data_IF_050887327344
#
_entry.id   IF_050887327344
#
_cell.length_a   1.000
_cell.length_b   1.000
_cell.length_c   1.000
_cell.angle_alpha   90.00
_cell.angle_beta   90.00
_cell.angle_gamma   90.00
#
_symmetry.space_group_name_H-M   'P 1'
#
loop_
_entity.id
_entity.type
_entity.pdbx_description
1 polymer ?
#
# COMPACT_ATOMS: atom_id res chain seq x y z
N UNK A 1 13.04 -30.54 36.96
CA UNK A 1 13.18 -30.82 35.62
C UNK A 1 13.41 -29.88 34.60
N UNK A 2 14.59 -29.66 34.48
CA UNK A 2 14.95 -28.06 33.14
C UNK A 2 14.85 -29.01 31.67
N UNK A 3 13.73 -28.43 30.56
CA UNK A 3 14.17 -28.80 29.59
C UNK A 3 13.74 -27.34 28.58
N UNK A 4 14.97 -26.82 28.42
CA UNK A 4 15.07 -25.52 27.81
C UNK A 4 14.64 -25.77 26.36
N UNK A 5 14.24 -25.34 25.74
CA UNK A 5 14.01 -25.57 23.85
C UNK A 5 14.68 -23.92 23.36
N UNK A 6 15.54 -23.98 23.17
CA UNK A 6 16.45 -22.27 22.59
C UNK A 6 15.45 -22.36 21.28
N UNK A 7 15.19 -21.24 21.08
CA UNK A 7 14.57 -20.49 19.93
C UNK A 7 15.91 -19.76 19.91
N UNK A 8 16.86 -20.67 18.52
CA UNK A 8 17.54 -20.18 17.81
C UNK A 8 17.23 -18.64 17.28
N UNK A 9 16.79 -17.29 17.54
CA UNK A 9 17.38 -16.29 16.59
C UNK A 9 18.43 -16.47 15.70
N UNK A 10 17.68 -17.18 14.40
CA UNK A 10 18.65 -17.06 13.01
C UNK A 10 18.92 -15.35 12.91
N UNK A 11 19.83 -14.70 12.83
CA UNK A 11 19.88 -13.39 12.12
C UNK A 11 19.98 -13.35 10.94
N UNK A 12 18.57 -13.45 10.20
CA UNK A 12 18.38 -13.64 8.61
C UNK A 12 19.16 -12.93 8.00
N UNK A 13 20.69 -12.40 7.99
CA UNK A 13 21.41 -11.97 7.15
C UNK A 13 21.33 -11.99 5.44
N UNK A 14 20.18 -11.91 4.96
CA UNK A 14 19.66 -11.92 3.67
C UNK A 14 19.47 -10.15 3.05
N UNK A 15 20.76 -9.37 3.44
CA UNK A 15 20.58 -8.42 2.98
C UNK A 15 21.39 -7.24 2.26
N UNK A 16 22.23 -8.50 1.57
CA UNK A 16 23.85 -7.59 0.56
C UNK A 16 23.48 -8.16 -0.82
N UNK A 17 22.48 -8.85 -1.26
CA UNK A 17 22.30 -8.54 -2.81
C UNK A 17 21.02 -8.38 -3.56
N UNK A 18 20.44 -6.97 -2.95
CA UNK A 18 19.75 -6.24 -3.78
C UNK A 18 20.33 -5.88 -5.18
N UNK A 19 19.88 -6.08 -6.37
CA UNK A 19 20.42 -4.91 -7.82
C UNK A 19 20.27 -3.29 -7.43
N UNK A 20 20.99 -2.79 -7.48
CA UNK A 20 21.03 -1.56 -6.98
C UNK A 20 19.67 -0.90 -7.62
N UNK A 21 18.70 -0.42 -7.00
CA UNK A 21 17.66 0.18 -7.62
C UNK A 21 17.87 1.43 -7.44
N UNK A 22 16.68 2.61 -8.31
CA UNK A 22 16.71 3.79 -7.74
C UNK A 22 17.08 4.54 -6.59
N UNK A 23 18.13 5.02 -6.35
CA UNK A 23 18.31 5.48 -4.92
C UNK A 23 17.64 6.71 -4.88
N UNK A 24 16.69 7.52 -5.90
CA UNK A 24 15.64 8.28 -5.61
C UNK A 24 14.81 8.26 -7.01
N UNK A 25 13.23 8.65 -6.57
CA UNK A 25 12.23 8.98 -7.39
C UNK A 25 11.77 9.94 -7.73
N UNK A 26 11.21 9.91 -9.08
CA UNK A 26 10.62 11.62 -9.41
C UNK A 26 9.74 12.07 -8.78
N UNK A 27 8.51 10.94 -8.10
CA UNK A 27 7.87 11.27 -7.20
C UNK A 27 7.72 11.37 -5.92
N UNK A 28 8.63 11.25 -5.55
CA UNK A 28 9.48 11.58 -3.95
C UNK A 28 8.74 12.78 -3.10
N UNK A 29 9.29 13.51 -3.67
CA UNK A 29 8.39 15.46 -3.10
C UNK A 29 7.11 15.46 -3.09
N UNK A 30 6.85 14.87 -4.05
CA UNK A 30 4.88 14.51 -3.93
C UNK A 30 4.47 13.86 -3.17
N UNK A 31 4.98 12.68 -2.64
CA UNK A 31 4.69 11.38 -1.71
C UNK A 31 5.01 11.84 -0.39
N UNK A 32 6.20 12.97 -0.27
CA UNK A 32 6.61 13.40 0.75
C UNK A 32 5.28 14.35 1.49
N UNK A 33 4.73 15.69 0.49
CA UNK A 33 3.86 16.24 0.66
C UNK A 33 2.55 15.79 1.11
N UNK A 34 1.84 14.98 0.42
CA UNK A 34 1.01 13.66 0.38
C UNK A 34 1.22 13.35 2.09
N UNK A 35 2.18 12.77 2.38
CA UNK A 35 2.53 11.68 3.72
C UNK A 35 1.94 13.43 4.69
N UNK A 36 2.60 14.50 4.80
CA UNK A 36 2.30 15.33 5.56
C UNK A 36 0.52 16.02 5.76
N UNK A 37 0.12 15.63 4.33
CA UNK A 37 -1.41 16.35 4.64
C UNK A 37 -1.95 14.98 4.80
N UNK A 38 -1.58 13.81 4.91
CA UNK A 38 -2.10 12.87 5.62
C UNK A 38 -2.28 12.89 7.06
N UNK A 39 -0.89 12.84 7.66
CA UNK A 39 -0.34 13.49 8.74
C UNK A 39 -1.39 14.61 9.43
N UNK A 40 -1.49 15.56 9.11
CA UNK A 40 -2.60 16.38 9.16
C UNK A 40 -3.56 16.14 9.36
N UNK A 41 -4.57 15.26 8.75
CA UNK A 41 -5.75 14.85 8.73
C UNK A 41 -5.86 13.68 10.01
N UNK A 42 -5.03 12.65 10.25
CA UNK A 42 -4.91 12.14 11.21
C UNK A 42 -4.75 13.00 12.48
N UNK A 43 -4.15 14.06 13.01
CA UNK A 43 -4.25 14.94 13.63
C UNK A 43 -5.52 15.74 14.01
N UNK A 44 -5.90 16.10 13.26
CA UNK A 44 -7.63 16.49 13.39
C UNK A 44 -8.52 15.30 14.18
N UNK A 45 -8.52 14.03 13.78
CA UNK A 45 -9.07 12.65 14.45
C UNK A 45 -8.50 12.41 15.56
N UNK A 46 -7.00 12.71 15.98
CA UNK A 46 -6.58 12.42 17.13
C UNK A 46 -6.51 13.28 18.28
N UNK A 47 -6.75 14.75 17.76
CA UNK A 47 -7.17 15.98 18.30
C UNK A 47 -5.04 15.90 19.05
N UNK A 48 -5.75 16.96 19.95
CA UNK A 48 -4.27 17.28 20.47
C UNK A 48 -2.96 16.79 21.14
N UNK A 49 -3.66 15.91 21.57
CA UNK A 49 -2.80 14.82 21.80
C UNK A 49 -1.98 13.77 21.61
N UNK A 50 -2.28 14.15 19.84
CA UNK A 50 -1.82 13.19 18.61
C UNK A 50 -0.42 13.10 18.83
N UNK A 51 0.18 11.91 19.78
CA UNK A 51 1.52 11.89 20.16
C UNK A 51 2.86 10.91 19.01
N UNK A 52 1.61 10.38 17.88
CA UNK A 52 2.34 10.06 16.33
C UNK A 52 2.92 11.31 15.48
N UNK A 53 2.80 12.22 15.60
CA UNK A 53 3.37 12.92 14.38
C UNK A 53 4.41 12.72 14.14
N UNK A 54 5.51 12.62 14.90
CA UNK A 54 6.58 12.58 13.80
C UNK A 54 7.15 11.11 13.92
N UNK A 55 6.43 10.27 13.92
CA UNK A 55 6.63 8.75 13.11
C UNK A 55 5.51 8.65 12.02
N UNK A 56 4.67 9.36 11.56
CA UNK A 56 4.02 9.74 10.93
C UNK A 56 4.40 10.43 9.73
N UNK A 57 5.18 11.10 9.95
CA UNK A 57 5.86 12.64 8.98
C UNK A 57 7.11 11.86 8.40
N UNK A 58 7.82 11.15 9.36
CA UNK A 58 9.18 10.14 9.11
C UNK A 58 8.62 8.85 8.29
N UNK A 59 7.77 8.30 8.19
CA UNK A 59 7.11 7.61 7.14
C UNK A 59 7.06 7.53 5.95
N UNK A 60 7.43 6.03 4.99
CA UNK A 60 7.65 6.08 3.60
C UNK A 60 6.62 5.50 3.24
N UNK A 61 5.39 5.67 2.88
CA UNK A 61 3.92 5.67 2.73
C UNK A 61 4.65 4.74 0.93
N UNK A 62 3.88 3.46 0.51
CA UNK A 62 4.00 3.05 -0.48
C UNK A 62 2.95 3.70 -1.56
N UNK A 63 1.92 4.23 -1.09
CA UNK A 63 1.02 4.84 -1.92
C UNK A 63 1.58 6.36 -2.34
N UNK A 64 0.89 6.36 -3.81
CA UNK A 64 1.07 7.59 -4.74
C UNK A 64 0.25 8.67 -3.89
N UNK A 65 1.09 9.81 -3.80
CA UNK A 65 1.03 10.99 -4.12
C UNK A 65 -0.35 11.29 -4.11
N UNK A 66 -1.51 11.11 -5.27
CA UNK A 66 -2.52 11.42 -5.41
C UNK A 66 -3.80 10.50 -4.36
N UNK A 67 -3.07 8.98 -4.41
CA UNK A 67 -3.84 8.12 -3.54
C UNK A 67 -3.84 8.58 -2.23
N UNK A 68 -2.49 8.99 -1.48
CA UNK A 68 -2.73 9.44 -0.12
C UNK A 68 -3.05 10.65 -0.16
N UNK A 69 -2.47 11.69 -0.25
CA UNK A 69 -3.56 13.00 -0.66
C UNK A 69 -5.06 12.94 -0.86
N UNK A 70 -5.58 11.89 -1.45
CA UNK A 70 -7.27 11.94 -1.65
C UNK A 70 -7.79 11.67 0.28
N UNK A 71 -6.73 10.02 0.14
CA UNK A 71 -6.89 9.27 2.01
C UNK A 71 -7.03 10.59 2.52
N UNK A 72 -6.06 11.34 2.80
CA UNK A 72 -6.07 12.57 3.80
C UNK A 72 -7.14 13.70 4.12
N UNK A 73 -8.12 13.78 2.61
CA UNK A 73 -9.77 13.94 3.00
C UNK A 73 -10.53 13.02 3.28
N UNK A 74 -10.39 12.18 2.59
CA UNK A 74 -11.65 11.05 2.84
C UNK A 74 -11.69 10.54 4.14
N UNK A 75 -10.58 10.10 4.77
CA UNK A 75 -10.40 9.46 6.35
C UNK A 75 -11.07 10.38 7.13
N UNK A 76 -10.99 11.90 7.45
CA UNK A 76 -11.05 12.32 8.53
C UNK A 76 -12.49 12.96 8.53
N UNK A 77 -13.11 13.23 6.95
CA UNK A 77 -14.55 13.40 6.90
C UNK A 77 -15.07 12.03 7.36
N UNK A 78 -14.64 10.86 6.94
CA UNK A 78 -15.83 9.85 7.33
C UNK A 78 -15.82 9.86 8.48
N UNK A 79 -14.60 9.40 9.54
CA UNK A 79 -15.34 9.82 10.62
C UNK A 79 -15.55 11.03 11.45
N UNK A 80 -15.95 12.20 10.97
CA UNK A 80 -16.22 13.08 11.99
C UNK A 80 -17.95 13.18 11.09
N UNK A 81 -18.11 12.50 9.79
CA UNK A 81 -19.48 12.11 9.48
C UNK A 81 -20.22 11.30 10.24
N UNK A 82 -19.80 9.86 10.50
CA UNK A 82 -20.06 8.72 11.26
C UNK A 82 -20.19 9.28 12.58
N UNK A 83 -18.99 9.85 13.38
CA UNK A 83 -19.31 10.61 14.79
C UNK A 83 -18.95 9.20 15.69
N UNK A 84 -19.88 8.73 17.00
CA UNK A 84 -19.70 7.79 17.64
C UNK A 84 -20.22 6.27 16.94
N UNK A 85 -20.73 6.37 16.10
CA UNK A 85 -20.78 5.30 14.85
C UNK A 85 -20.15 4.84 14.21
N UNK A 86 -18.95 5.38 14.01
CA UNK A 86 -17.86 5.04 13.28
C UNK A 86 -17.40 3.70 13.55
N UNK A 87 -17.25 3.08 12.20
CA UNK A 87 -16.46 1.96 12.15
C UNK A 87 -15.61 1.59 12.43
N UNK A 88 -14.21 0.62 12.73
CA UNK A 88 -13.10 0.76 13.00
C UNK A 88 -12.15 1.40 11.55
N UNK A 89 -11.04 1.82 12.11
CA UNK A 89 -10.15 2.44 11.00
C UNK A 89 -9.92 1.53 9.37
N UNK A 90 -9.73 0.41 9.80
CA UNK A 90 -9.35 -0.39 8.75
C UNK A 90 -10.87 -0.26 7.98
N UNK A 91 -12.07 -0.32 8.41
CA UNK A 91 -13.00 -0.49 7.41
C UNK A 91 -13.37 1.35 7.55
N UNK A 92 -12.98 2.04 7.79
CA UNK A 92 -13.06 3.95 7.31
C UNK A 92 -11.62 3.73 6.15
N UNK A 93 -10.73 3.07 5.76
CA UNK A 93 -9.70 3.14 5.12
C UNK A 93 -10.07 2.32 3.85
N UNK A 94 -11.19 1.01 3.94
CA UNK A 94 -11.55 0.43 2.94
C UNK A 94 -12.70 0.68 2.20
N UNK A 95 -13.49 1.74 3.13
CA UNK A 95 -14.26 2.49 2.41
C UNK A 95 -13.54 3.58 1.30
N UNK A 96 -12.66 5.09 2.03
CA UNK A 96 -12.15 5.63 1.37
C UNK A 96 -11.32 5.11 0.11
N UNK A 97 -10.64 4.18 0.63
CA UNK A 97 -9.81 3.45 -1.12
C UNK A 97 -10.87 3.11 -1.64
N UNK A 98 -12.07 2.62 -1.87
CA UNK A 98 -12.86 2.22 -2.59
C UNK A 98 -13.33 3.21 -3.50
N UNK A 99 -14.14 4.32 -2.85
CA UNK A 99 -14.19 5.27 -2.99
C UNK A 99 -13.39 5.95 -4.32
N UNK A 100 -12.09 6.37 -3.34
CA UNK A 100 -11.00 6.65 -4.50
C UNK A 100 -10.88 6.15 -5.67
N UNK A 101 -10.18 4.78 -5.66
CA UNK A 101 -10.46 3.99 -6.85
C UNK A 101 -11.62 3.92 -7.89
N UNK A 102 -12.62 3.54 -7.11
CA UNK A 102 -13.69 3.91 -8.02
C UNK A 102 -13.91 5.07 -9.21
N UNK A 103 -13.39 6.18 -8.52
CA UNK A 103 -13.57 7.62 -9.53
C UNK A 103 -12.14 7.91 -10.54
N UNK A 104 -11.21 7.08 -9.90
CA UNK A 104 -9.90 6.83 -10.39
C UNK A 104 -9.74 6.61 -11.90
N UNK A 105 -9.08 7.39 -12.98
CA UNK A 105 -8.65 6.93 -13.89
C UNK A 105 -6.82 6.47 -13.93
N UNK A 106 -6.75 5.43 -13.59
CA UNK A 106 -5.10 5.17 -13.74
C UNK A 106 -4.54 5.27 -15.20
N UNK A 107 -5.32 5.69 -16.56
CA UNK A 107 -4.71 5.73 -18.02
C UNK A 107 -3.98 3.86 -18.02
N UNK A 108 -3.46 4.36 -19.28
CA UNK A 108 -3.03 3.07 -19.79
C UNK A 108 -1.92 1.87 -19.34
N UNK A 109 -2.63 0.97 -18.14
CA UNK A 109 -2.03 0.25 -17.25
C UNK A 109 -0.73 -0.40 -18.24
N UNK A 110 -0.49 -0.88 -19.49
CA UNK A 110 0.02 -1.52 -19.93
C UNK A 110 1.40 -1.24 -19.70
N UNK A 111 1.90 0.11 -19.36
CA UNK A 111 3.25 0.94 -20.03
C UNK A 111 3.45 1.39 -18.54
N UNK A 112 3.43 0.26 -17.68
CA UNK A 112 3.99 0.34 -15.72
C UNK A 112 4.68 -0.71 -15.89
N UNK A 113 5.94 -0.77 -15.21
CA UNK A 113 6.57 -1.58 -14.91
C UNK A 113 6.02 -2.80 -13.89
N UNK A 114 5.32 -2.58 -12.90
CA UNK A 114 4.90 -3.35 -12.92
C UNK A 114 3.77 -4.35 -13.70
N UNK A 115 2.94 -3.83 -13.94
CA UNK A 115 2.45 -5.02 -15.48
C UNK A 115 3.32 -5.26 -16.32
N UNK A 116 4.66 -5.03 -16.56
CA UNK A 116 5.64 -5.51 -17.31
C UNK A 116 6.18 -6.53 -17.14
N UNK A 117 6.67 -6.37 -15.35
CA UNK A 117 7.03 -7.51 -15.05
C UNK A 117 6.05 -8.48 -14.49
N UNK A 118 5.11 -8.59 -14.59
CA UNK A 118 3.79 -9.56 -14.48
C UNK A 118 3.65 -10.40 -15.17
N UNK A 119 3.40 -9.32 -16.86
CA UNK A 119 3.40 -9.84 -17.81
C UNK A 119 4.63 -11.04 -18.51
N UNK A 120 5.71 -10.41 -17.91
CA UNK A 120 7.12 -10.85 -18.40
C UNK A 120 6.99 -12.59 -17.57
N UNK A 121 6.49 -12.84 -16.33
CA UNK A 121 6.36 -13.80 -15.30
C UNK A 121 5.65 -14.29 -15.53
N UNK A 122 4.15 -14.25 -16.09
CA UNK A 122 3.18 -15.15 -16.81
C UNK A 122 4.16 -15.57 -18.16
N UNK A 123 4.93 -14.90 -18.97
CA UNK A 123 5.16 -15.82 -20.11
C UNK A 123 6.06 -16.58 -19.66
N UNK A 124 7.38 -16.61 -18.39
CA UNK A 124 7.72 -17.40 -18.06
C UNK A 124 7.66 -18.89 -17.77
N UNK A 125 6.57 -18.35 -16.59
CA UNK A 125 6.07 -19.65 -15.82
C UNK A 125 4.78 -20.24 -16.24
N UNK A 126 3.83 -19.12 -17.07
CA UNK A 126 3.09 -20.35 -17.83
C UNK A 126 2.73 -20.18 -18.89
N UNK A 127 3.43 -19.57 -19.99
CA UNK A 127 3.97 -19.78 -21.52
C UNK A 127 2.87 -18.97 -21.86
N UNK A 128 2.50 -18.27 -21.07
CA UNK A 128 1.61 -16.66 -21.71
C UNK A 128 1.94 -15.72 -22.69
N UNK A 129 1.63 -15.83 -24.01
CA UNK A 129 3.02 -14.40 -24.74
C UNK A 129 2.12 -13.05 -23.72
N UNK A 130 3.69 -12.08 -23.80
CA UNK A 130 3.53 -11.07 -23.03
C UNK A 130 2.24 -9.61 -23.48
N UNK A 131 2.09 -9.86 -25.03
CA UNK A 131 1.12 -9.62 -25.70
C UNK A 131 -0.34 -9.55 -25.14
N UNK A 132 -0.72 -11.49 -24.96
CA UNK A 132 -1.78 -11.85 -24.29
C UNK A 132 -2.05 -11.12 -23.32
N UNK A 133 -0.90 -11.37 -22.02
CA UNK A 133 -1.51 -10.85 -20.75
C UNK A 133 -1.58 -9.08 -20.94
N UNK A 134 -1.09 -8.49 -21.58
CA UNK A 134 -0.91 -6.89 -21.83
C UNK A 134 -2.58 -6.96 -22.01
N UNK A 135 -3.38 -7.52 -22.99
CA UNK A 135 -4.33 -7.39 -23.94
C UNK A 135 -5.08 -7.52 -22.85
N UNK A 136 -5.06 -8.63 -22.06
CA UNK A 136 -5.68 -8.85 -20.63
C UNK A 136 -6.37 -7.92 -19.48
N UNK A 137 -5.02 -7.35 -19.50
CA UNK A 137 -4.53 -5.82 -18.27
C UNK A 137 -5.54 -5.17 -18.83
N UNK A 138 -5.37 -4.70 -20.38
CA UNK A 138 -6.49 -3.53 -21.21
C UNK A 138 -8.15 -3.83 -21.30
N UNK A 139 -8.49 -5.07 -20.43
CA UNK A 139 -9.91 -5.37 -19.94
C UNK A 139 -10.40 -5.17 -19.17
N UNK A 140 -9.35 -5.41 -17.77
CA UNK A 140 -9.70 -4.29 -16.52
C UNK A 140 -10.58 -3.43 -16.75
N UNK A 141 -11.44 -3.03 -15.41
CA UNK A 141 -11.99 -1.64 -14.95
C UNK A 141 -11.19 -1.01 -14.64
N UNK A 142 -11.20 0.32 -14.40
CA UNK A 142 -10.60 1.59 -13.60
C UNK A 142 -10.43 1.44 -12.27
N UNK A 143 -10.93 0.87 -12.08
CA UNK A 143 -10.54 0.19 -10.36
C UNK A 143 -9.61 -0.88 -10.06
N UNK A 144 -9.36 -1.83 -10.89
CA UNK A 144 -9.07 -3.34 -10.76
C UNK A 144 -7.40 -2.86 -11.26
N UNK A 145 -7.52 -1.75 -12.25
CA UNK A 145 -6.00 -1.31 -13.10
C UNK A 145 -5.63 -0.27 -12.18
N UNK A 146 -6.48 0.35 -11.03
CA UNK A 146 -5.76 1.20 -10.54
C UNK A 146 -5.24 0.42 -9.12
N UNK A 147 -5.82 -0.55 -8.57
CA UNK A 147 -5.23 -1.34 -7.75
C UNK A 147 -4.04 -2.17 -7.94
N UNK A 148 -3.52 -2.45 -9.19
CA UNK A 148 -2.45 -3.43 -9.44
C UNK A 148 -1.32 -2.22 -10.14
N UNK A 149 -1.75 -0.50 -10.14
CA UNK A 149 -0.45 0.52 -10.89
C UNK A 149 -1.14 1.76 -9.62
N UNK A 150 -1.13 2.97 -10.05
CA UNK A 150 -1.54 4.14 -9.77
C UNK A 150 -2.11 3.64 -8.17
N UNK A 151 -2.19 3.45 -7.62
CA UNK A 151 -2.68 3.39 -6.01
C UNK A 151 -0.76 3.12 -5.83
N UNK A 152 0.20 3.00 -6.41
CA UNK A 152 1.36 2.73 -5.16
C UNK A 152 1.89 3.63 -5.83
N UNK A 153 2.97 4.48 -5.44
CA UNK A 153 4.17 5.13 -6.03
C UNK A 153 4.96 4.60 -6.44
N UNK A 154 6.17 5.27 -7.28
CA UNK A 154 7.13 4.83 -8.27
C UNK A 154 8.25 3.62 -7.73
N UNK A 155 8.42 3.83 -6.22
CA UNK A 155 9.18 3.30 -5.50
C UNK A 155 8.58 1.71 -5.12
N UNK A 156 7.10 1.80 -4.57
CA UNK A 156 6.52 0.73 -4.51
C UNK A 156 6.36 -0.28 -5.59
N UNK A 157 6.00 0.37 -6.95
CA UNK A 157 5.82 -0.10 -7.88
C UNK A 157 7.51 -0.83 -8.19
N UNK A 158 8.68 -0.30 -8.35
CA UNK A 158 9.60 -0.51 -8.52
C UNK A 158 10.28 -2.44 -7.72
N UNK A 159 9.86 -1.95 -6.27
CA UNK A 159 9.90 -3.01 -5.37
C UNK A 159 8.88 -4.27 -5.67
N UNK A 160 7.61 -3.84 -6.02
CA UNK A 160 6.40 -4.99 -6.30
C UNK A 160 7.35 -5.86 -8.03
N UNK A 161 7.63 -5.23 -9.10
CA UNK A 161 8.35 -5.41 -10.25
C UNK A 161 9.42 -6.50 -9.97
N UNK A 162 10.52 -5.81 -8.91
CA UNK A 162 11.39 -6.63 -8.82
C UNK A 162 11.08 -8.01 -8.36
N UNK A 163 9.96 -8.07 -7.18
CA UNK A 163 9.74 -9.25 -6.49
C UNK A 163 9.23 -10.16 -7.74
N UNK A 164 8.53 -9.79 -8.42
CA UNK A 164 7.82 -10.53 -9.11
C UNK A 164 8.74 -10.97 -10.26
N UNK A 165 9.95 -10.58 -10.88
CA UNK A 165 11.11 -10.50 -11.66
C UNK A 165 11.80 -11.72 -10.54
N UNK A 166 12.13 -12.14 -9.43
CA UNK A 166 12.91 -13.13 -8.55
C UNK A 166 12.11 -14.27 -8.65
N UNK A 167 10.94 -14.27 -7.87
CA UNK A 167 9.41 -14.97 -7.89
C UNK A 167 9.84 -16.55 -9.05
N UNK A 168 9.95 -17.82 -8.04
CA UNK A 168 9.85 -18.73 -9.15
C UNK A 168 8.69 -19.05 -9.80
N UNK A 169 8.65 -20.09 -10.77
CA UNK A 169 7.60 -20.55 -11.18
C UNK A 169 6.15 -21.49 -10.23
N UNK A 170 7.01 -21.73 -9.25
CA UNK A 170 6.34 -22.98 -8.51
C UNK A 170 5.12 -21.97 -8.12
N UNK A 171 5.24 -21.40 -8.22
CA UNK A 171 4.09 -20.16 -7.37
C UNK A 171 3.13 -19.73 -8.50
N UNK A 172 1.61 -19.69 -8.16
CA UNK A 172 0.61 -19.45 -9.07
C UNK A 172 0.89 -17.57 -8.96
N UNK A 173 -0.09 -17.17 -9.92
CA UNK A 173 -0.36 -15.49 -9.88
C UNK A 173 -1.64 -15.04 -8.45
N UNK A 174 -1.99 -16.34 -7.52
CA UNK A 174 -2.88 -15.29 -6.86
C UNK A 174 -1.63 -15.58 -5.56
N UNK A 175 -0.69 -16.41 -5.27
CA UNK A 175 0.61 -16.79 -4.67
C UNK A 175 1.50 -15.43 -5.29
N UNK A 176 2.05 -15.02 -6.04
CA UNK A 176 3.04 -14.30 -6.63
C UNK A 176 2.33 -12.56 -6.10
N UNK A 177 0.85 -12.65 -6.23
CA UNK A 177 0.46 -10.97 -5.92
C UNK A 177 0.23 -11.15 -4.16
N UNK A 178 0.17 -12.71 -3.54
CA UNK A 178 0.23 -12.25 -2.02
C UNK A 178 1.57 -11.61 -1.66
N UNK A 179 2.41 -12.72 -2.33
CA UNK A 179 4.23 -12.52 -1.60
C UNK A 179 4.68 -10.87 -2.20
N UNK A 180 4.21 -10.45 -3.67
CA UNK A 180 4.77 -9.23 -4.19
C UNK A 180 4.09 -8.03 -3.54
N UNK A 181 2.86 -8.47 -3.59
CA UNK A 181 1.86 -6.67 -3.40
C UNK A 181 1.50 -6.50 -1.72
N UNK A 182 1.58 -7.67 -0.74
CA UNK A 182 1.00 -7.63 0.75
C UNK A 182 1.71 -6.40 1.25
N UNK A 183 3.20 -6.12 1.50
CA UNK A 183 3.88 -5.33 2.10
C UNK A 183 3.72 -3.91 1.50
N UNK A 184 3.78 -3.71 0.36
CA UNK A 184 3.68 -2.41 -0.35
C UNK A 184 1.92 -2.04 -0.17
N UNK A 185 1.11 -2.80 0.05
CA UNK A 185 -0.24 -2.77 0.24
C UNK A 185 -0.90 -2.57 1.25
N UNK A 186 -0.08 -2.94 2.24
CA UNK A 186 -0.05 -2.79 4.19
C UNK A 186 0.37 -1.24 4.25
N UNK A 187 1.76 -0.77 3.58
CA UNK A 187 2.32 0.13 3.53
C UNK A 187 1.74 1.63 3.24
N UNK A 188 0.42 1.39 1.88
CA UNK A 188 0.06 2.21 1.35
C UNK A 188 -0.33 3.69 1.97
N UNK A 189 -0.65 3.65 3.16
CA UNK A 189 -0.56 5.06 3.96
C UNK A 189 -0.34 4.51 5.62
N UNK A 190 0.30 4.99 6.35
CA UNK A 190 0.90 4.65 7.49
C UNK A 190 -0.35 5.24 8.68
N UNK A 191 -0.25 4.56 9.52
CA UNK A 191 -1.36 4.30 10.60
C UNK A 191 -0.56 4.32 12.03
N UNK A 192 -0.45 4.28 13.13
CA UNK A 192 -0.24 4.12 14.35
C UNK A 192 -0.84 2.85 14.64
N UNK A 193 -0.27 1.78 15.00
CA UNK A 193 -0.78 0.52 15.89
C UNK A 193 -1.89 0.69 16.63
N UNK A 194 -1.82 1.74 17.31
CA UNK A 194 -3.05 2.14 18.14
C UNK A 194 -4.56 2.45 17.37
N UNK A 195 -4.08 3.51 16.19
CA UNK A 195 -5.46 3.98 15.27
C UNK A 195 -5.67 2.31 14.82
N UNK A 196 -5.10 1.75 14.13
CA UNK A 196 -5.70 0.83 13.82
C UNK A 196 -6.00 -0.74 14.25
N UNK A 197 -6.08 -0.58 15.91
CA UNK A 197 -6.44 -1.82 16.83
C UNK A 197 -7.32 -1.30 18.12
N UNK A 198 -7.92 0.14 17.80
CA UNK A 198 -8.44 0.36 18.66
C UNK A 198 -10.00 0.89 18.30
N UNK A 199 -10.93 -0.03 18.75
CA UNK A 199 -12.33 0.29 18.42
C UNK A 199 -13.21 1.24 19.20
N UNK A 200 -12.17 2.03 20.12
CA UNK A 200 -12.46 3.20 21.01
C UNK A 200 -12.37 4.62 20.44
N UNK A 201 -11.99 4.75 19.90
CA UNK A 201 -12.02 5.80 18.63
C UNK A 201 -13.59 6.52 18.02
N UNK A 202 -14.44 5.92 19.02
CA UNK A 202 -15.98 6.51 18.71
C UNK A 202 -15.91 7.64 19.33
N UNK A 203 -16.21 8.49 19.31
CA UNK A 203 -15.89 10.21 20.12
C UNK A 203 -16.44 9.71 21.62
N UNK A 204 -15.58 10.60 22.05
CA UNK A 204 -16.63 9.91 23.41
C UNK A 204 -17.49 11.46 23.81
N UNK A 205 -18.64 10.92 23.96
CA UNK A 205 -19.37 12.06 24.36
C UNK A 205 -19.06 13.14 25.14
N UNK A 206 -19.70 14.16 24.76
CA UNK A 206 -19.30 15.49 24.98
C UNK A 206 -19.95 15.89 26.80
N UNK A 207 -18.88 15.77 27.77
CA UNK A 207 -20.14 15.96 28.91
C UNK A 207 -20.36 17.84 28.66
#
# INVERSE_FOLDING_TARGET
MQRWWLWLVLPSILGACQPAGPTSFPDEDKVVAAQKKWCAGLKSVGGDNWLHRGDCEAAYPTGSAAFVAQMAECYPEQVAGLGDDAPDSAAILSLCSDQILGGADPGKVSRTAVVTARCARMQRCEQVAAEECLAAFETLNGMQRATFTSMYNLRAQAQIAQCLDELECRDDEDRARADCYQEPFDARVWLPLSLAADPTLAPRPSD
#
